data_IF_342675594294
#
_entry.id   IF_342675594294
#
_cell.length_a   1.000
_cell.length_b   1.000
_cell.length_c   1.000
_cell.angle_alpha   90.00
_cell.angle_beta   90.00
_cell.angle_gamma   90.00
#
_symmetry.space_group_name_H-M   'P 1'
#
loop_
_entity.id
_entity.type
_entity.pdbx_description
1 polymer ?
#
# COMPACT_ATOMS: atom_id res chain seq x y z
N UNK A 1 -36.89 28.66 44.24
CA UNK A 1 -37.02 27.54 43.37
C UNK A 1 -36.06 27.82 42.35
N UNK A 2 -35.21 27.42 42.45
CA UNK A 2 -33.83 27.73 41.49
C UNK A 2 -33.54 26.24 40.13
N UNK A 3 -33.78 26.15 39.35
CA UNK A 3 -33.62 24.83 38.66
C UNK A 3 -32.09 25.01 38.57
N UNK A 4 -31.33 23.54 39.16
CA UNK A 4 -30.22 23.46 38.10
C UNK A 4 -30.16 22.35 37.01
N UNK A 5 -29.70 23.42 35.87
CA UNK A 5 -29.98 22.62 34.70
C UNK A 5 -28.62 21.74 34.61
N UNK A 6 -28.56 20.17 34.81
CA UNK A 6 -27.34 19.62 35.03
C UNK A 6 -26.64 19.24 33.78
N UNK A 7 -26.49 20.03 33.01
CA UNK A 7 -25.27 19.59 32.59
C UNK A 7 -24.27 18.83 32.60
N UNK A 8 -24.58 17.28 31.88
CA UNK A 8 -23.92 16.35 32.07
C UNK A 8 -23.17 16.30 30.73
N UNK A 9 -21.98 16.97 30.98
CA UNK A 9 -20.48 16.90 30.01
C UNK A 9 -20.39 15.84 29.42
N UNK A 10 -21.33 15.43 28.55
CA UNK A 10 -20.92 14.11 27.70
C UNK A 10 -19.66 13.82 27.40
N UNK A 11 -18.59 12.89 28.18
CA UNK A 11 -17.13 13.17 28.71
C UNK A 11 -16.92 13.16 26.98
N UNK A 12 -16.19 12.88 26.02
CA UNK A 12 -15.48 12.73 24.73
C UNK A 12 -15.10 11.04 24.81
N UNK A 13 -16.34 10.72 23.53
CA UNK A 13 -16.36 9.30 23.67
C UNK A 13 -14.86 9.17 23.00
N UNK A 14 -14.06 8.48 23.78
CA UNK A 14 -12.61 8.14 23.01
C UNK A 14 -12.45 7.19 22.11
N UNK A 15 -13.21 7.89 20.70
CA UNK A 15 -13.34 6.53 19.65
C UNK A 15 -11.93 5.81 19.29
N UNK A 16 -11.49 4.30 18.88
CA UNK A 16 -10.93 3.50 19.07
C UNK A 16 -10.33 3.93 18.02
N UNK A 17 -8.70 4.11 18.62
CA UNK A 17 -7.50 5.12 17.58
C UNK A 17 -7.52 4.23 16.51
N UNK A 18 -7.64 2.75 16.82
CA UNK A 18 -7.87 1.58 15.22
C UNK A 18 -8.25 1.80 14.27
N UNK A 19 -9.39 2.71 13.93
CA UNK A 19 -10.70 3.43 12.82
C UNK A 19 -10.16 4.48 12.45
N UNK A 20 -10.47 4.66 11.15
CA UNK A 20 -10.66 5.72 10.72
C UNK A 20 -11.38 7.07 11.56
N UNK A 21 -11.53 7.76 11.39
CA UNK A 21 -12.18 9.12 11.85
C UNK A 21 -12.40 10.35 10.30
N UNK A 22 -13.01 10.94 10.32
CA UNK A 22 -14.00 11.98 9.18
C UNK A 22 -12.68 12.91 8.95
N UNK A 23 -11.66 12.94 9.80
CA UNK A 23 -10.85 13.69 9.78
C UNK A 23 -9.07 13.20 10.07
N UNK A 24 -9.02 11.67 10.18
CA UNK A 24 -7.75 10.89 10.16
C UNK A 24 -8.03 9.68 9.88
N UNK A 25 -6.33 9.31 9.11
CA UNK A 25 -6.98 7.58 9.66
C UNK A 25 -6.32 7.03 10.81
N UNK A 26 -7.01 5.81 10.92
CA UNK A 26 -6.73 4.81 12.04
C UNK A 26 -5.40 4.20 11.57
N UNK A 27 -4.58 3.79 12.77
CA UNK A 27 -3.47 2.96 12.69
C UNK A 27 -3.37 1.80 12.20
N UNK A 28 -4.96 0.98 11.91
CA UNK A 28 -4.70 -0.03 11.22
C UNK A 28 -4.73 0.39 9.68
N UNK A 29 -5.01 1.64 9.06
CA UNK A 29 -4.71 2.33 7.68
C UNK A 29 -3.44 2.47 7.26
N UNK A 30 -2.93 3.09 8.31
CA UNK A 30 -1.50 3.71 8.85
C UNK A 30 -0.11 2.30 8.43
N UNK A 31 -0.34 1.66 9.26
CA UNK A 31 0.51 0.29 9.09
C UNK A 31 0.20 -0.34 8.14
N UNK A 32 -0.71 -0.81 7.65
CA UNK A 32 -0.84 -1.47 6.06
C UNK A 32 -0.23 -0.32 4.94
N UNK A 33 -0.28 0.72 5.09
CA UNK A 33 -0.17 1.48 4.08
C UNK A 33 1.67 1.39 3.95
N UNK A 34 2.42 1.83 5.22
CA UNK A 34 3.57 1.86 5.50
C UNK A 34 4.28 0.43 5.09
N UNK A 35 4.02 -0.26 5.58
CA UNK A 35 3.96 -1.78 5.46
C UNK A 35 4.23 -2.48 4.34
N UNK A 36 3.27 -1.89 3.27
CA UNK A 36 3.13 -2.56 1.87
C UNK A 36 4.14 -1.36 1.18
N UNK A 37 4.37 0.06 1.63
CA UNK A 37 4.89 0.97 0.81
C UNK A 37 6.45 0.50 0.58
N UNK A 38 6.73 0.52 1.84
CA UNK A 38 7.96 -0.37 2.23
C UNK A 38 8.88 -1.43 1.45
N UNK A 39 7.82 -2.18 1.58
CA UNK A 39 7.72 -3.52 0.36
C UNK A 39 7.95 -3.67 -1.00
N UNK A 40 6.92 -3.01 -1.34
CA UNK A 40 6.70 -2.53 -2.57
C UNK A 40 8.26 -1.54 -3.36
N UNK A 41 8.32 -0.54 -2.41
CA UNK A 41 9.71 -0.18 -3.15
C UNK A 41 10.53 -1.08 -3.26
N UNK A 42 11.06 -1.69 -1.80
CA UNK A 42 12.16 -3.04 -2.02
C UNK A 42 11.68 -3.97 -3.09
N UNK A 43 10.39 -4.08 -3.48
CA UNK A 43 10.41 -5.06 -4.53
C UNK A 43 10.56 -4.45 -6.04
N UNK A 44 10.51 -3.07 -6.16
CA UNK A 44 10.81 -2.44 -7.28
C UNK A 44 11.99 -2.62 -7.66
N UNK A 45 13.08 -2.53 -6.52
CA UNK A 45 14.78 -2.48 -6.48
C UNK A 45 15.04 -3.82 -6.51
N UNK A 46 14.67 -4.82 -5.53
CA UNK A 46 14.82 -6.32 -6.10
C UNK A 46 14.91 -6.85 -7.80
N UNK A 47 13.78 -6.22 -8.21
CA UNK A 47 13.63 -6.33 -9.47
C UNK A 47 14.34 -6.16 -10.70
N UNK A 48 14.60 -5.01 -10.54
CA UNK A 48 15.36 -4.16 -11.13
C UNK A 48 17.59 -4.83 -10.88
N UNK A 49 17.21 -4.89 -9.87
CA UNK A 49 18.66 -5.69 -9.60
C UNK A 49 18.51 -7.03 -9.90
N UNK A 50 17.88 -7.78 -9.97
CA UNK A 50 17.79 -9.25 -10.75
C UNK A 50 17.54 -9.95 -12.26
N UNK A 51 17.17 -8.50 -12.88
CA UNK A 51 17.37 -8.17 -14.06
C UNK A 51 18.64 -7.84 -14.86
N UNK A 52 19.70 -7.38 -14.22
CA UNK A 52 20.84 -6.94 -14.55
C UNK A 52 21.80 -7.89 -15.31
N UNK A 53 22.97 -7.87 -16.03
CA UNK A 53 23.08 -9.18 -17.06
C UNK A 53 24.20 -9.69 -16.50
N UNK A 54 25.09 -8.73 -15.75
CA UNK A 54 26.64 -8.78 -15.02
C UNK A 54 26.63 -9.58 -13.53
N UNK A 55 25.23 -10.11 -13.35
CA UNK A 55 24.88 -10.66 -11.43
C UNK A 55 25.86 -11.96 -11.84
N UNK A 56 26.28 -12.35 -10.64
CA UNK A 56 26.91 -13.48 -10.61
C UNK A 56 25.72 -14.44 -10.38
N UNK A 57 26.04 -15.56 -10.86
CA UNK A 57 23.91 -16.24 -10.83
C UNK A 57 24.03 -16.87 -9.46
N UNK A 58 24.73 -17.11 -8.71
CA UNK A 58 23.96 -17.99 -7.21
C UNK A 58 23.28 -16.10 -7.09
N UNK A 59 24.00 -15.22 -7.15
CA UNK A 59 23.26 -13.94 -6.23
C UNK A 59 21.68 -13.64 -6.89
N UNK A 60 21.90 -14.07 -8.03
CA UNK A 60 20.81 -13.61 -9.06
C UNK A 60 19.53 -14.83 -8.70
N UNK A 61 20.14 -15.86 -8.18
CA UNK A 61 19.01 -17.20 -8.13
C UNK A 61 18.07 -16.76 -6.38
N UNK A 62 19.18 -16.31 -5.66
CA UNK A 62 19.12 -15.40 -4.08
C UNK A 62 17.90 -14.57 -4.19
N UNK A 63 18.03 -13.76 -4.76
CA UNK A 63 17.28 -12.73 -5.58
C UNK A 63 16.04 -12.65 -5.85
N UNK A 64 15.80 -13.80 -6.87
CA UNK A 64 14.59 -13.88 -7.70
C UNK A 64 13.72 -15.00 -6.11
N UNK A 65 14.54 -15.52 -5.12
CA UNK A 65 13.67 -15.93 -4.12
C UNK A 65 13.03 -15.35 -2.97
N UNK A 66 14.12 -14.19 -2.93
CA UNK A 66 13.87 -13.28 -1.87
C UNK A 66 12.72 -12.01 -2.49
N UNK A 67 12.37 -11.88 -3.79
CA UNK A 67 11.56 -11.63 -4.77
C UNK A 67 9.75 -12.04 -4.92
N UNK A 68 10.01 -13.44 -5.13
CA UNK A 68 8.98 -14.02 -4.64
C UNK A 68 8.51 -14.15 -3.60
N UNK A 69 9.58 -14.45 -2.54
CA UNK A 69 9.08 -14.35 -0.70
C UNK A 69 8.27 -13.10 -0.89
N UNK A 70 9.10 -12.01 -0.57
CA UNK A 70 8.72 -10.76 -0.80
C UNK A 70 7.30 -10.38 -1.19
N UNK A 71 7.19 -11.23 -2.92
CA UNK A 71 6.24 -10.60 -2.99
C UNK A 71 4.71 -11.39 -2.99
N UNK A 72 4.82 -12.21 -2.40
CA UNK A 72 3.98 -12.94 -1.76
C UNK A 72 3.28 -12.58 0.04
N UNK A 73 4.56 -11.60 0.34
CA UNK A 73 3.89 -11.23 1.81
C UNK A 73 3.11 -10.00 1.33
N UNK A 74 3.44 -9.42 0.48
CA UNK A 74 2.88 -7.97 -0.49
C UNK A 74 1.51 -8.24 -0.58
N UNK A 75 1.67 -9.51 -0.92
CA UNK A 75 0.01 -10.20 -1.81
C UNK A 75 -0.90 -10.26 -0.38
N UNK A 76 -0.30 -11.56 0.36
CA UNK A 76 -0.93 -11.41 1.56
C UNK A 76 -1.78 -10.06 2.31
N UNK A 77 -0.62 -9.00 2.34
CA UNK A 77 -0.84 -7.61 2.96
C UNK A 77 -1.64 -7.00 2.19
N UNK A 78 -1.61 -7.02 1.17
CA UNK A 78 -2.66 -6.40 -0.20
C UNK A 78 -4.60 -6.87 -0.15
N UNK A 79 -4.34 -8.07 0.51
CA UNK A 79 -5.84 -8.67 0.52
C UNK A 79 -6.85 -8.05 1.44
N UNK A 80 -5.98 -8.03 3.07
CA UNK A 80 -6.85 -7.60 4.11
C UNK A 80 -6.67 -5.96 4.04
N UNK A 81 -6.01 -5.44 3.57
CA UNK A 81 -5.86 -3.89 3.16
C UNK A 81 -7.06 -3.64 2.31
N UNK A 82 -6.83 -3.76 0.75
CA UNK A 82 -8.26 -3.85 0.00
C UNK A 82 -9.53 -4.09 0.96
N UNK A 83 -9.94 -5.59 1.32
CA UNK A 83 -10.85 -5.39 2.24
C UNK A 83 -11.60 -4.22 3.28
N UNK A 84 -9.89 -3.84 4.32
CA UNK A 84 -10.24 -2.67 5.23
C UNK A 84 -10.59 -1.62 4.10
N UNK A 85 -10.26 -1.08 2.93
CA UNK A 85 -10.45 -0.09 2.61
C UNK A 85 -11.45 0.29 1.78
N UNK A 86 -12.24 -1.00 1.32
CA UNK A 86 -13.81 -1.30 1.02
C UNK A 86 -14.59 -0.63 1.88
N UNK A 87 -14.34 -1.66 3.40
CA UNK A 87 -15.66 -1.36 4.73
C UNK A 87 -15.16 0.41 4.94
N UNK A 88 -14.28 0.47 4.94
CA UNK A 88 -13.89 1.77 6.45
C UNK A 88 -14.12 2.83 5.86
N UNK A 89 -14.57 3.87 6.63
CA UNK A 89 -14.96 5.66 5.90
C UNK A 89 -13.53 5.41 5.72
N UNK A 90 -13.39 6.75 4.66
CA UNK A 90 -12.52 7.33 3.97
C UNK A 90 -12.89 8.82 4.72
N UNK A 91 -11.79 9.25 5.16
CA UNK A 91 -11.32 10.76 5.77
C UNK A 91 -11.97 11.83 4.70
N UNK A 92 -12.79 13.05 5.58
CA UNK A 92 -12.88 13.74 4.22
C UNK A 92 -11.28 14.64 3.44
N UNK A 93 -11.69 14.65 2.42
CA UNK A 93 -10.01 15.78 1.35
C UNK A 93 -10.51 16.99 1.99
N UNK A 94 -9.12 17.13 2.07
CA UNK A 94 -9.25 18.59 2.18
C UNK A 94 -10.26 19.63 1.79
N UNK A 95 -10.58 20.68 2.17
CA UNK A 95 -11.47 22.03 1.64
C UNK A 95 -10.75 22.80 0.53
N UNK A 96 -9.36 22.62 0.69
CA UNK A 96 -8.64 23.50 -0.55
C UNK A 96 -8.14 22.49 -2.13
N UNK A 97 -9.30 21.72 -1.45
CA UNK A 97 -8.81 21.09 -3.43
C UNK A 97 -10.04 20.61 -4.24
N UNK A 98 -10.08 21.59 -5.15
CA UNK A 98 -10.68 21.70 -6.49
C UNK A 98 -11.25 19.80 -6.93
N UNK A 99 -12.14 20.00 -7.75
CA UNK A 99 -13.08 18.88 -7.77
C UNK A 99 -11.85 17.80 -8.76
N UNK A 100 -11.62 18.46 -9.55
CA UNK A 100 -10.26 17.56 -10.49
C UNK A 100 -9.67 17.35 -9.54
N UNK A 101 -8.47 17.85 -8.83
CA UNK A 101 -7.34 17.05 -7.80
C UNK A 101 -8.11 15.94 -6.85
N UNK A 102 -9.34 16.41 -6.57
CA UNK A 102 -10.01 15.25 -5.72
C UNK A 102 -10.22 13.81 -6.74
N UNK A 103 -10.77 14.09 -7.82
CA UNK A 103 -10.59 13.14 -8.75
C UNK A 103 -9.48 12.46 -9.09
N UNK A 104 -8.36 12.84 -9.51
CA UNK A 104 -7.10 12.19 -9.79
C UNK A 104 -6.54 11.57 -8.47
N UNK A 105 -6.76 12.38 -7.45
CA UNK A 105 -6.32 11.49 -6.03
C UNK A 105 -6.90 10.19 -6.19
N UNK A 106 -8.29 10.61 -5.85
CA UNK A 106 -9.38 8.62 -6.00
C UNK A 106 -8.50 7.73 -7.35
N UNK A 107 -8.67 8.43 -7.82
CA UNK A 107 -8.00 7.41 -9.49
C UNK A 107 -6.86 6.90 -9.40
N UNK A 108 -5.67 7.62 -8.48
CA UNK A 108 -4.86 7.74 -8.26
C UNK A 108 -4.14 6.05 -7.11
N UNK A 109 -5.23 6.82 -6.11
CA UNK A 109 -5.27 5.83 -4.82
C UNK A 109 -6.04 4.76 -5.15
N UNK A 110 -6.77 4.47 -6.27
CA UNK A 110 -7.71 3.01 -6.90
C UNK A 110 -6.57 2.50 -7.51
N UNK A 111 -6.17 2.81 -8.26
CA UNK A 111 -4.68 2.41 -9.05
C UNK A 111 -3.71 1.52 -8.73
N UNK A 112 -3.55 2.67 -7.25
CA UNK A 112 -1.92 1.93 -6.65
C UNK A 112 -2.94 0.98 -5.57
N UNK A 113 -3.85 0.91 -5.37
CA UNK A 113 -4.57 -0.28 -4.48
C UNK A 113 -4.61 -1.87 -5.30
N UNK A 114 -5.12 -1.23 -6.43
CA UNK A 114 -5.03 -2.49 -7.55
C UNK A 114 -3.85 -3.11 -7.88
N UNK A 115 -2.89 -2.12 -8.08
CA UNK A 115 -1.71 -2.44 -8.62
C UNK A 115 -1.23 -3.41 -7.44
N UNK A 116 -1.37 -3.00 -6.21
CA UNK A 116 -0.62 -3.87 -5.24
C UNK A 116 -0.86 -5.33 -5.23
N UNK A 117 -2.17 -5.60 -5.87
CA UNK A 117 -2.55 -6.82 -6.16
C UNK A 117 -2.22 -7.64 -7.12
N UNK A 118 -2.58 -6.71 -8.46
CA UNK A 118 -2.71 -7.22 -9.86
C UNK A 118 -0.41 -7.77 -9.95
N UNK A 119 0.30 -6.83 -9.37
CA UNK A 119 1.36 -6.99 -9.86
C UNK A 119 2.02 -8.07 -9.21
N UNK A 120 2.37 -8.39 -8.12
CA UNK A 120 2.06 -9.99 -7.36
C UNK A 120 1.38 -11.14 -8.00
N UNK A 121 0.08 -10.61 -8.27
CA UNK A 121 -0.46 -11.58 -8.87
C UNK A 121 0.23 -12.14 -10.52
N UNK A 122 0.60 -11.49 -11.48
CA UNK A 122 1.45 -11.59 -12.41
C UNK A 122 2.37 -12.33 -12.22
N UNK A 123 3.30 -11.95 -10.91
CA UNK A 123 4.62 -12.48 -10.77
C UNK A 123 4.23 -14.12 -10.67
N UNK A 124 3.14 -14.13 -9.76
CA UNK A 124 2.37 -16.01 -9.33
C UNK A 124 2.45 -16.39 -10.73
N UNK A 125 1.80 -15.55 -11.48
CA UNK A 125 1.63 -16.56 -12.91
C UNK A 125 2.87 -16.85 -13.52
N UNK A 126 3.89 -15.47 -13.23
CA UNK A 126 5.24 -15.96 -14.26
C UNK A 126 5.93 -17.06 -13.39
N UNK A 127 6.05 -17.28 -12.04
CA UNK A 127 6.41 -18.58 -12.10
C UNK A 127 5.49 -19.69 -11.80
N UNK A 128 4.45 -19.91 -12.13
CA UNK A 128 3.68 -20.82 -12.47
C UNK A 128 3.66 -21.58 -13.80
N UNK A 129 4.14 -20.62 -14.94
CA UNK A 129 4.37 -20.56 -16.41
C UNK A 129 5.34 -21.09 -16.57
N UNK A 130 6.60 -20.86 -15.41
CA UNK A 130 7.79 -21.36 -16.08
C UNK A 130 8.16 -22.59 -16.13
N UNK A 131 8.89 -22.79 -17.57
CA UNK A 131 9.30 -24.76 -18.09
C UNK A 131 10.39 -25.00 -16.64
N UNK A 132 11.08 -23.82 -15.92
CA UNK A 132 12.17 -24.94 -15.11
C UNK A 132 11.46 -24.98 -13.49
N UNK A 133 10.40 -24.97 -13.69
CA UNK A 133 9.32 -25.43 -12.10
C UNK A 133 10.07 -25.32 -10.85
N UNK A 134 10.85 -24.12 -11.16
CA UNK A 134 11.72 -23.82 -9.28
C UNK A 134 10.31 -23.76 -8.39
N UNK A 135 10.37 -24.41 -7.54
CA UNK A 135 9.43 -24.02 -6.37
C UNK A 135 9.65 -22.72 -5.79
N UNK A 136 8.24 -21.94 -5.52
CA UNK A 136 8.02 -20.61 -4.93
C UNK A 136 8.11 -21.19 -2.99
N UNK A 137 9.43 -20.65 -2.73
CA UNK A 137 9.66 -21.07 -1.35
C UNK A 137 9.20 -19.85 -0.87
N UNK A 138 8.24 -19.11 0.24
CA UNK A 138 8.28 -18.14 1.35
C UNK A 138 9.39 -18.21 1.99
N UNK A 139 10.00 -17.71 2.22
CA UNK A 139 10.75 -17.23 3.38
C UNK A 139 11.75 -19.06 4.10
N UNK A 140 11.97 -20.13 3.25
CA UNK A 140 11.84 -21.12 3.00
C UNK A 140 11.12 -22.14 3.97
N UNK A 141 9.90 -21.54 4.49
CA UNK A 141 8.82 -21.79 5.54
C UNK A 141 7.60 -22.62 4.61
N UNK A 142 7.35 -22.16 3.65
CA UNK A 142 6.13 -22.08 2.78
C UNK A 142 6.42 -22.56 1.68
N UNK A 143 6.08 -23.41 0.93
CA UNK A 143 5.88 -24.08 -0.24
C UNK A 143 4.38 -23.23 -1.15
N UNK A 144 4.46 -22.58 -2.08
CA UNK A 144 3.12 -21.86 -2.66
C UNK A 144 2.99 -22.72 -4.07
N UNK A 145 1.74 -23.30 -3.95
CA UNK A 145 2.01 -24.40 -5.35
C UNK A 145 1.86 -23.27 -6.93
N UNK A 146 2.03 -23.95 -7.62
CA UNK A 146 1.68 -22.90 -9.19
C UNK A 146 0.27 -22.85 -9.11
N UNK A 147 -0.19 -21.93 -10.41
CA UNK A 147 -1.65 -22.20 -10.47
C UNK A 147 -1.90 -22.72 -12.07
N UNK A 148 -2.77 -23.54 -11.67
CA UNK A 148 -3.13 -24.23 -12.77
C UNK A 148 -3.38 -23.44 -14.43
N UNK A 149 -2.26 -23.68 -14.59
CA UNK A 149 -2.01 -22.54 -16.12
C UNK A 149 -0.43 -23.52 -17.06
N UNK A 150 -1.06 -23.27 -18.15
CA UNK A 150 -0.09 -23.71 -19.40
C UNK A 150 1.52 -23.37 -18.86
N UNK A 151 2.29 -24.48 -18.73
CA UNK A 151 3.98 -24.46 -18.92
C UNK A 151 4.04 -24.38 -19.74
N UNK A 152 4.63 -23.39 -20.36
CA UNK A 152 5.66 -23.18 -21.85
C UNK A 152 6.50 -21.97 -21.46
N UNK A 153 7.55 -21.74 -22.67
CA UNK A 153 8.94 -20.43 -22.50
C UNK A 153 7.97 -19.19 -23.10
N UNK A 154 6.14 -19.33 -24.12
CA UNK A 154 5.52 -18.55 -24.23
C UNK A 154 4.76 -17.92 -23.69
N UNK A 155 3.79 -18.58 -22.80
CA UNK A 155 3.49 -18.66 -21.36
C UNK A 155 4.01 -17.45 -20.05
N UNK A 156 5.50 -18.20 -19.50
CA UNK A 156 6.31 -17.56 -19.11
C UNK A 156 6.53 -15.91 -19.81
N UNK A 157 6.74 -15.78 -20.82
CA UNK A 157 7.42 -14.31 -21.33
C UNK A 157 6.15 -13.50 -21.48
N UNK A 158 5.00 -14.17 -21.90
CA UNK A 158 3.73 -13.23 -22.00
C UNK A 158 3.47 -12.72 -20.35
N UNK A 159 3.68 -13.58 -19.42
CA UNK A 159 3.43 -13.14 -18.23
C UNK A 159 4.33 -12.14 -17.53
N UNK A 160 5.78 -12.74 -18.12
CA UNK A 160 6.90 -11.81 -17.46
C UNK A 160 6.63 -10.27 -18.21
N UNK A 161 6.10 -10.28 -19.36
CA UNK A 161 5.80 -8.33 -19.64
C UNK A 161 4.49 -8.03 -18.78
N UNK A 162 3.47 -8.50 -19.11
CA UNK A 162 2.56 -8.37 -18.44
C UNK A 162 3.22 -7.83 -16.67
N UNK A 163 3.57 -8.42 -15.61
CA UNK A 163 4.32 -8.13 -14.68
C UNK A 163 5.09 -6.86 -14.44
N UNK A 164 6.16 -7.00 -15.64
CA UNK A 164 7.17 -6.06 -15.66
C UNK A 164 6.60 -4.66 -16.27
N UNK A 165 5.28 -4.56 -17.45
CA UNK A 165 4.30 -3.25 -17.48
C UNK A 165 3.42 -2.98 -16.36
N UNK A 166 3.19 -4.34 -15.15
CA UNK A 166 2.42 -3.52 -13.94
C UNK A 166 3.28 -2.91 -12.97
N UNK A 167 4.72 -3.10 -13.21
CA UNK A 167 5.30 -3.16 -12.13
C UNK A 167 6.10 -1.63 -12.19
N UNK A 168 6.24 -1.42 -14.01
CA UNK A 168 6.39 0.02 -14.77
C UNK A 168 5.50 0.94 -14.22
N UNK A 169 4.06 0.77 -14.39
CA UNK A 169 3.08 1.50 -14.54
C UNK A 169 2.91 2.01 -13.07
N UNK A 170 3.17 1.16 -11.98
CA UNK A 170 2.93 1.34 -10.49
C UNK A 170 3.63 2.06 -9.59
N UNK A 171 5.33 1.82 -10.22
CA UNK A 171 6.29 2.39 -10.05
C UNK A 171 5.98 4.56 -10.25
N UNK A 172 5.86 4.60 -11.80
CA UNK A 172 4.84 5.53 -12.16
C UNK A 172 4.16 6.65 -11.29
N UNK A 173 3.07 5.45 -10.63
CA UNK A 173 1.75 6.22 -10.32
C UNK A 173 3.06 6.40 -8.95
N UNK A 174 2.89 5.18 -8.16
CA UNK A 174 4.04 5.16 -6.43
C UNK A 174 4.76 7.50 -6.80
N UNK A 175 5.87 7.64 -7.82
CA UNK A 175 6.47 8.35 -7.80
C UNK A 175 5.59 9.67 -8.01
N UNK A 176 4.36 9.37 -8.95
CA UNK A 176 3.59 10.47 -8.98
C UNK A 176 2.98 10.75 -7.39
N UNK A 177 2.30 10.04 -6.75
CA UNK A 177 2.12 9.83 -5.34
C UNK A 177 2.96 10.02 -4.43
N UNK A 178 4.14 10.15 -4.14
CA UNK A 178 4.97 10.75 -2.90
C UNK A 178 5.48 12.00 -4.13
N UNK A 179 5.60 12.33 -5.05
CA UNK A 179 5.59 14.18 -5.23
C UNK A 179 3.90 14.65 -5.06
N UNK A 180 3.30 14.44 -5.44
CA UNK A 180 1.75 15.17 -5.17
C UNK A 180 1.75 15.01 -3.01
N UNK A 181 1.97 14.25 -2.37
CA UNK A 181 2.37 14.03 -1.08
C UNK A 181 3.20 15.14 -0.52
N UNK A 182 4.62 15.34 -0.96
CA UNK A 182 5.34 16.70 -0.69
C UNK A 182 4.86 17.70 -1.23
N UNK A 183 4.50 17.81 -2.62
CA UNK A 183 4.14 19.11 -3.22
C UNK A 183 2.82 19.67 -2.07
N UNK A 184 1.73 18.95 -1.31
CA UNK A 184 0.49 19.10 -0.04
C UNK A 184 1.53 19.78 0.67
N UNK A 185 2.38 18.87 1.68
CA UNK A 185 3.34 19.14 2.40
C UNK A 185 3.51 20.47 2.75
N UNK A 186 4.67 20.50 1.53
CA UNK A 186 5.87 22.00 1.25
C UNK A 186 5.49 23.09 0.68
N UNK A 187 4.42 22.87 -0.10
CA UNK A 187 3.58 23.78 -1.34
C UNK A 187 2.35 24.73 -0.56
N UNK A 188 1.56 23.50 -0.76
CA UNK A 188 -0.26 23.66 0.32
C UNK A 188 0.38 23.56 1.68
N UNK A 189 1.19 23.15 2.04
CA UNK A 189 1.01 23.32 3.48
C UNK A 189 -0.61 22.79 4.55
N UNK A 190 -1.04 22.14 3.71
CA UNK A 190 -1.55 21.21 4.19
C UNK A 190 -1.63 19.40 5.20
N UNK A 191 -2.50 18.93 5.58
CA UNK A 191 -2.13 18.09 6.63
C UNK A 191 -2.23 16.64 6.04
N UNK A 192 -2.57 16.98 4.83
CA UNK A 192 -2.54 15.48 3.51
C UNK A 192 -1.39 14.22 4.49
N UNK A 193 -0.05 14.52 4.10
CA UNK A 193 1.37 14.08 4.70
C UNK A 193 0.92 13.20 5.75
N UNK A 194 0.59 14.75 7.07
CA UNK A 194 0.80 14.67 8.15
C UNK A 194 -0.90 13.52 8.53
N UNK A 195 -1.43 13.08 8.10
CA UNK A 195 -2.41 12.40 8.29
C UNK A 195 -1.82 10.97 8.06
N UNK A 196 -0.88 10.80 7.84
CA UNK A 196 -0.47 9.09 7.64
C UNK A 196 0.63 8.79 8.20
N UNK A 197 0.81 9.62 8.35
CA UNK A 197 2.43 10.15 9.54
C UNK A 197 2.21 9.70 10.74
N UNK A 198 0.97 10.49 11.50
CA UNK A 198 1.05 10.90 12.99
C UNK A 198 -0.35 10.69 12.66
N UNK A 199 -0.73 9.88 14.11
CA UNK A 199 -1.78 9.92 14.78
C UNK A 199 -2.24 11.79 15.65
N UNK A 200 -3.11 11.94 15.52
CA UNK A 200 -3.65 13.22 15.95
C UNK A 200 -3.78 13.00 17.28
N UNK A 201 -3.06 12.99 18.76
CA UNK A 201 -3.24 13.15 19.65
C UNK A 201 -3.88 13.95 19.93
N UNK A 202 -5.47 13.32 20.65
CA UNK A 202 -6.52 14.26 20.97
C UNK A 202 -6.16 15.53 21.65
N UNK A 203 -6.93 16.55 20.67
CA UNK A 203 -6.81 17.93 20.70
C UNK A 203 -7.43 17.99 22.57
N UNK A 204 -6.08 18.44 23.37
CA UNK A 204 -6.49 18.29 24.60
C UNK A 204 -6.65 19.91 24.64
N UNK A 205 -8.18 20.25 24.94
CA UNK A 205 -8.48 21.91 24.58
C UNK A 205 -7.81 22.54 26.18
N UNK A 206 -7.20 21.67 27.20
CA UNK A 206 -6.89 22.74 28.50
C UNK A 206 -6.75 23.62 28.36
N UNK A 207 -5.50 24.22 27.79
CA UNK A 207 -4.75 25.51 27.69
C UNK A 207 -5.32 26.49 26.96
N UNK A 208 -6.36 27.16 27.00
CA UNK A 208 -7.21 28.37 26.52
C UNK A 208 -8.34 29.07 27.22
N UNK A 209 -7.64 28.95 28.82
CA UNK A 209 -7.91 29.57 29.73
C UNK A 209 -6.85 30.29 30.68
N UNK A 210 -6.15 30.90 30.26
CA UNK A 210 -5.41 31.84 31.31
C UNK A 210 -5.21 33.56 30.31
#
# INVERSE_FOLDING_TARGET
MTHFEDHRDSAPTDKPLWRNSPTSFGLVAIAFHWTIAILFLAQLALGYLMSRDNIDPVLQFDLFQYHKSIGFLVLALAVPRFIWSVFSRKPRPPDSDGPVSRLGARAAHAALLFLTLAVPLAGWAVASTSPLQIPSYVFDLIVVPGLPMAISDQSEAFWTDVHATLAYLAAGIVLLHVVAALWHHFIRKDPTLLRMISYPAGSNKKNRAA
#
